data_IF_703362094121
#
_entry.id   IF_703362094121
#
_cell.length_a   1.000
_cell.length_b   1.000
_cell.length_c   1.000
_cell.angle_alpha   90.00
_cell.angle_beta   90.00
_cell.angle_gamma   90.00
#
_symmetry.space_group_name_H-M   'P 1'
#
loop_
_entity.id
_entity.type
_entity.pdbx_description
1 polymer ?
#
# COMPACT_ATOMS: atom_id res chain seq x y z
N UNK A 1 12.75 -7.18 8.71
CA UNK A 1 14.07 -6.79 8.95
C UNK A 1 15.74 -7.83 8.68
N UNK A 2 15.32 -9.18 8.87
CA UNK A 2 16.13 -9.82 9.43
C UNK A 2 17.03 -10.13 7.20
N UNK A 3 15.96 -9.55 6.38
CA UNK A 3 16.50 -9.97 4.65
C UNK A 3 17.16 -8.00 4.87
N UNK A 4 16.93 -7.17 5.02
CA UNK A 4 17.52 -5.92 5.22
C UNK A 4 18.99 -5.54 5.87
N UNK A 5 18.62 -7.06 6.92
CA UNK A 5 19.99 -7.14 7.75
C UNK A 5 21.23 -8.00 7.03
N UNK A 6 20.65 -8.67 6.15
CA UNK A 6 21.47 -9.77 5.01
C UNK A 6 22.28 -9.08 4.39
N UNK A 7 21.31 -7.93 3.51
CA UNK A 7 21.71 -7.40 2.52
C UNK A 7 22.30 -6.25 2.89
N UNK A 8 22.15 -5.46 3.98
CA UNK A 8 23.24 -4.88 4.87
C UNK A 8 24.53 -5.23 4.84
N UNK A 9 24.74 -6.16 5.49
CA UNK A 9 25.76 -7.02 5.92
C UNK A 9 26.86 -7.88 4.50
N UNK A 10 26.11 -8.05 3.62
CA UNK A 10 26.39 -8.76 2.54
C UNK A 10 26.60 -7.44 1.52
N UNK A 11 26.69 -6.68 1.23
CA UNK A 11 26.60 -4.87 0.72
C UNK A 11 28.28 -5.26 -0.15
N UNK A 12 28.44 -5.03 -0.54
CA UNK A 12 29.89 -4.59 -1.55
C UNK A 12 29.93 -3.37 -2.46
N UNK A 13 30.93 -2.37 -2.03
CA UNK A 13 31.06 -0.93 -2.65
C UNK A 13 30.86 -1.41 -4.60
N UNK A 14 30.47 -0.48 -5.39
CA UNK A 14 31.04 -0.54 -6.79
C UNK A 14 31.04 0.62 -7.47
N UNK A 15 31.23 0.91 -8.51
CA UNK A 15 31.45 2.48 -9.32
C UNK A 15 30.32 3.23 -9.17
N UNK A 16 29.29 2.51 -8.46
CA UNK A 16 27.59 3.18 -8.80
C UNK A 16 27.16 3.90 -7.23
N UNK A 17 27.60 3.07 -6.50
CA UNK A 17 26.92 2.87 -4.85
C UNK A 17 28.23 2.66 -3.83
N UNK A 18 28.35 3.07 -2.71
CA UNK A 18 29.76 3.55 -2.05
C UNK A 18 28.69 2.39 -0.90
N UNK A 19 27.43 3.00 -0.77
CA UNK A 19 26.35 2.24 0.58
C UNK A 19 25.39 1.00 0.13
N UNK A 20 24.34 0.08 0.72
CA UNK A 20 23.17 -0.20 0.68
C UNK A 20 22.63 1.02 0.83
N UNK A 21 21.15 0.79 -0.46
CA UNK A 21 20.32 1.52 -0.38
C UNK A 21 18.58 0.87 -0.29
N UNK A 22 17.98 0.72 0.16
CA UNK A 22 16.66 0.24 0.52
C UNK A 22 15.46 1.02 0.17
N UNK A 23 14.84 0.65 -0.33
CA UNK A 23 13.87 1.06 -1.22
C UNK A 23 12.23 0.20 -0.56
N UNK A 24 11.13 0.49 -0.15
CA UNK A 24 10.29 -0.08 0.55
C UNK A 24 8.80 0.35 -0.49
N UNK A 25 8.21 -0.60 -1.26
CA UNK A 25 7.14 -0.12 -1.48
C UNK A 25 6.07 -0.15 -0.71
N UNK A 26 4.81 0.64 -1.13
CA UNK A 26 3.71 0.46 -0.42
C UNK A 26 2.63 0.89 -1.17
N UNK A 27 1.55 -0.10 -1.22
CA UNK A 27 0.29 -0.05 -1.70
C UNK A 27 -0.42 0.67 -0.78
N UNK A 28 -1.49 1.61 -1.52
CA UNK A 28 -2.04 2.55 -0.34
C UNK A 28 -3.28 3.39 -1.01
N UNK A 29 -4.22 3.35 0.31
CA UNK A 29 -5.91 3.73 -0.54
C UNK A 29 -5.66 5.25 0.96
N UNK A 30 -5.23 6.52 0.33
CA UNK A 30 -5.13 7.48 1.36
C UNK A 30 -6.88 8.43 0.86
N UNK A 31 -7.61 8.87 1.74
CA UNK A 31 -8.83 10.04 1.56
C UNK A 31 -8.72 10.63 2.90
N UNK A 32 -9.99 11.71 2.84
CA UNK A 32 -10.09 12.60 4.04
C UNK A 32 -10.26 11.64 5.39
N UNK A 33 -10.59 10.57 4.93
CA UNK A 33 -11.22 10.07 6.57
C UNK A 33 -11.05 8.18 5.72
N UNK A 34 -10.58 7.64 7.08
CA UNK A 34 -10.30 6.43 6.95
C UNK A 34 -11.56 5.51 6.42
N UNK A 35 -12.94 5.35 6.93
CA UNK A 35 -13.38 4.95 6.28
C UNK A 35 -14.04 5.11 4.95
N UNK A 36 -13.56 6.39 4.00
CA UNK A 36 -14.02 6.85 2.99
C UNK A 36 -12.28 5.96 1.78
N UNK A 37 -11.10 6.20 2.80
CA UNK A 37 -10.30 5.03 2.15
C UNK A 37 -10.17 3.71 2.12
N UNK A 38 -11.08 3.35 3.12
CA UNK A 38 -11.53 1.41 2.95
C UNK A 38 -12.11 1.66 2.01
N UNK A 39 -13.25 1.95 1.75
CA UNK A 39 -14.92 2.45 0.93
C UNK A 39 -13.88 2.39 -1.04
N UNK A 40 -12.79 2.94 -1.42
CA UNK A 40 -11.75 3.59 -1.94
C UNK A 40 -10.76 2.47 -2.34
N UNK A 41 -10.87 1.32 -1.60
CA UNK A 41 -9.89 0.22 -1.31
C UNK A 41 -10.14 -0.99 -1.91
N UNK A 42 -11.32 -1.24 -2.10
CA UNK A 42 -12.24 -2.22 -2.06
C UNK A 42 -11.92 -3.28 -4.16
N UNK A 43 -12.07 -2.28 -4.89
CA UNK A 43 -11.62 -2.65 -5.86
C UNK A 43 -9.89 -3.32 -6.21
N UNK A 44 -9.32 -2.62 -5.23
CA UNK A 44 -7.66 -3.23 -4.95
C UNK A 44 -7.80 -4.49 -4.70
N UNK A 45 -8.91 -4.25 -3.60
CA UNK A 45 -8.81 -5.86 -2.54
C UNK A 45 -9.34 -6.98 -3.00
N UNK A 46 -10.44 -6.69 -4.20
CA UNK A 46 -11.36 -7.90 -4.86
C UNK A 46 -10.51 -8.38 -5.92
N UNK A 47 -9.46 -7.35 -7.02
CA UNK A 47 -8.75 -7.38 -7.58
C UNK A 47 -7.90 -8.20 -7.37
N UNK A 48 -7.29 -8.01 -6.10
CA UNK A 48 -5.80 -9.25 -5.85
C UNK A 48 -6.31 -10.63 -5.03
N UNK A 49 -7.74 -10.63 -5.04
CA UNK A 49 -8.68 -11.59 -4.22
C UNK A 49 -8.76 -12.72 -5.64
N UNK A 50 -9.23 -11.67 -6.25
CA UNK A 50 -9.71 -13.01 -7.77
C UNK A 50 -7.94 -13.16 -8.76
N UNK A 51 -7.27 -12.32 -8.67
CA UNK A 51 -5.62 -12.94 -9.04
C UNK A 51 -5.27 -14.13 -8.27
N UNK A 52 -5.67 -14.39 -6.94
CA UNK A 52 -4.84 -15.31 -6.24
C UNK A 52 -5.60 -16.73 -6.38
N UNK A 53 -6.64 -16.42 -7.21
CA UNK A 53 -7.20 -17.51 -8.07
C UNK A 53 -7.49 -18.02 -8.89
N UNK A 54 -6.62 -17.25 -9.77
CA UNK A 54 -6.01 -17.23 -11.24
C UNK A 54 -7.11 -16.52 -12.24
N UNK A 55 -7.65 -15.63 -11.27
CA UNK A 55 -8.54 -15.46 -12.60
C UNK A 55 -8.65 -13.58 -12.70
N UNK A 56 -8.28 -13.38 -13.74
CA UNK A 56 -8.33 -11.95 -14.59
C UNK A 56 -9.82 -11.16 -15.02
N UNK A 57 -10.02 -10.78 -13.91
CA UNK A 57 -11.34 -9.86 -14.03
C UNK A 57 -11.34 -8.31 -14.69
N UNK A 58 -12.25 -7.79 -15.10
CA UNK A 58 -11.86 -6.06 -14.71
C UNK A 58 -12.24 -5.52 -13.82
N UNK A 59 -11.33 -4.37 -13.35
CA UNK A 59 -11.63 -3.49 -12.17
C UNK A 59 -12.72 -3.16 -11.90
N UNK A 60 -13.51 -3.32 -10.73
CA UNK A 60 -14.80 -3.39 -10.67
C UNK A 60 -14.29 -1.54 -10.22
N UNK A 61 -15.74 -0.71 -10.00
CA UNK A 61 -15.88 0.55 -9.43
C UNK A 61 -15.72 0.41 -7.47
N UNK A 62 -16.00 1.21 -6.99
CA UNK A 62 -15.76 1.21 -5.60
C UNK A 62 -17.19 0.35 -5.07
N UNK A 63 -18.28 1.07 -5.95
CA UNK A 63 -20.00 0.45 -5.36
C UNK A 63 -19.90 -1.36 -5.92
N UNK A 64 -19.73 -1.54 -6.69
CA UNK A 64 -19.61 -2.67 -7.56
C UNK A 64 -18.61 -3.20 -6.63
N UNK A 65 -17.16 -3.16 -6.11
CA UNK A 65 -16.64 -3.77 -4.87
C UNK A 65 -17.27 -4.18 -3.57
N UNK A 66 -17.90 -2.78 -3.00
CA UNK A 66 -18.35 -3.21 -1.58
C UNK A 66 -19.64 -3.40 -1.94
N UNK A 67 -20.53 -3.77 -2.96
CA UNK A 67 -21.58 -5.25 -3.32
C UNK A 67 -20.93 -6.64 -3.68
N UNK A 68 -19.83 -6.74 -3.67
CA UNK A 68 -19.14 -7.87 -4.35
C UNK A 68 -19.58 -9.24 -3.37
N UNK A 69 -20.04 -10.14 -4.24
CA UNK A 69 -20.78 -11.11 -3.19
C UNK A 69 -19.35 -12.22 -2.60
N UNK A 70 -19.46 -11.63 -1.49
CA UNK A 70 -17.70 -12.31 -0.23
C UNK A 70 -18.48 -13.74 0.32
N UNK A 71 -17.69 -14.36 -0.22
CA UNK A 71 -18.06 -16.02 1.09
C UNK A 71 -17.44 -15.72 2.39
N UNK A 72 -17.63 -16.69 3.50
CA UNK A 72 -16.91 -16.55 5.03
C UNK A 72 -15.10 -16.42 4.61
N UNK A 73 -14.83 -17.30 3.54
CA UNK A 73 -13.55 -18.00 3.24
C UNK A 73 -12.84 -16.41 2.50
N UNK A 74 -13.93 -15.36 1.47
CA UNK A 74 -13.11 -14.49 0.94
C UNK A 74 -12.74 -13.42 2.00
N UNK A 75 -13.95 -13.65 3.19
CA UNK A 75 -13.85 -11.91 4.21
C UNK A 75 -12.54 -12.15 5.03
N UNK A 76 -12.44 -14.01 4.87
CA UNK A 76 -11.01 -14.43 5.81
C UNK A 76 -9.83 -13.95 5.19
N UNK A 77 -9.78 -14.19 4.10
CA UNK A 77 -8.67 -13.74 2.95
C UNK A 77 -8.14 -12.47 2.80
N UNK A 78 -9.31 -11.30 3.01
CA UNK A 78 -9.33 -10.27 3.25
C UNK A 78 -9.16 -9.39 3.86
N UNK A 79 -9.12 -9.84 5.02
CA UNK A 79 -8.71 -9.52 6.22
C UNK A 79 -6.90 -9.57 6.76
N UNK A 80 -6.71 -11.17 6.13
CA UNK A 80 -5.38 -11.96 6.17
C UNK A 80 -4.71 -10.75 5.50
N UNK A 81 -4.98 -10.16 4.12
CA UNK A 81 -4.30 -9.55 3.39
C UNK A 81 -4.53 -8.20 3.78
N UNK A 82 -5.44 -7.52 4.66
CA UNK A 82 -5.39 -5.70 5.13
C UNK A 82 -4.22 -5.47 5.09
N UNK A 83 -2.97 -6.12 5.96
CA UNK A 83 -1.83 -5.10 6.87
C UNK A 83 -0.87 -5.00 5.40
N UNK A 84 -1.04 -5.72 4.46
CA UNK A 84 -0.41 -5.32 3.53
C UNK A 84 -0.37 -4.09 2.68
N UNK A 85 -1.35 -3.28 2.94
CA UNK A 85 -2.02 -1.97 2.26
C UNK A 85 -2.01 -0.98 3.24
N UNK A 86 -1.47 0.04 2.74
CA UNK A 86 -1.61 0.82 3.98
C UNK A 86 -2.91 1.87 3.33
N UNK A 87 -4.41 1.56 4.41
CA UNK A 87 -5.20 2.48 3.62
C UNK A 87 -6.10 2.86 5.17
N UNK A 88 -6.29 4.55 4.92
CA UNK A 88 -6.48 5.52 6.09
C UNK A 88 -6.10 6.78 5.75
N UNK A 89 -6.53 7.74 6.74
CA UNK A 89 -5.89 9.18 6.15
C UNK A 89 -4.92 9.54 6.30
N UNK A 90 -4.51 10.35 5.75
CA UNK A 90 -2.79 10.58 5.75
C UNK A 90 -2.23 10.93 6.51
N UNK A 91 -2.72 11.32 7.88
CA UNK A 91 -1.84 11.55 9.00
C UNK A 91 -1.73 9.64 9.33
N UNK A 92 -2.66 8.98 9.31
CA UNK A 92 -2.03 7.38 10.14
C UNK A 92 -1.45 7.03 9.33
N UNK A 93 -1.70 7.44 7.58
CA UNK A 93 -0.55 6.53 6.87
C UNK A 93 1.10 6.78 6.89
N UNK A 94 0.77 8.22 6.86
CA UNK A 94 2.75 8.73 6.79
C UNK A 94 3.17 8.16 8.52
N UNK A 95 2.10 8.50 9.72
CA UNK A 95 2.81 8.05 11.05
C UNK A 95 2.86 6.10 10.81
N UNK A 96 2.41 5.32 9.97
CA UNK A 96 2.64 4.25 10.29
C UNK A 96 4.21 4.01 9.33
N UNK A 97 4.06 4.82 8.05
CA UNK A 97 5.22 4.80 7.53
C UNK A 97 7.03 5.12 7.92
N UNK A 98 6.61 6.30 8.77
CA UNK A 98 7.77 6.67 9.80
C UNK A 98 7.75 5.42 10.76
N UNK A 99 6.93 5.11 11.24
CA UNK A 99 7.38 3.90 12.42
C UNK A 99 8.04 2.49 11.76
N UNK A 100 7.65 2.28 10.73
CA UNK A 100 7.85 1.37 9.91
C UNK A 100 10.14 1.52 9.53
N UNK A 101 9.82 2.73 9.23
CA UNK A 101 11.28 3.00 8.59
C UNK A 101 12.28 3.24 9.95
N UNK A 102 11.59 3.63 11.23
CA UNK A 102 12.57 3.25 12.40
C UNK A 102 12.69 1.64 12.79
N UNK A 103 11.90 1.44 12.38
CA UNK A 103 11.83 -0.11 12.51
C UNK A 103 12.71 -1.05 11.91
N UNK A 104 12.34 -0.68 10.39
CA UNK A 104 13.25 -1.63 9.23
C UNK A 104 14.54 -0.81 8.96
N UNK A 105 14.58 0.59 9.14
CA UNK A 105 15.61 1.61 8.97
C UNK A 105 15.90 1.32 7.34
N UNK A 106 14.57 1.74 6.17
CA UNK A 106 14.95 1.80 5.10
C UNK A 106 14.62 3.05 4.66
N UNK A 107 16.11 3.78 3.26
CA UNK A 107 15.82 4.58 3.39
C UNK A 107 15.04 5.93 2.38
N UNK A 108 14.34 4.71 1.61
CA UNK A 108 13.14 5.37 0.79
C UNK A 108 11.88 4.86 0.94
N UNK A 109 11.03 5.55 1.05
CA UNK A 109 9.33 5.03 0.79
C UNK A 109 8.82 4.97 -0.89
N UNK A 110 8.08 3.95 -1.38
CA UNK A 110 7.85 4.15 -2.84
C UNK A 110 6.59 4.19 -2.83
N UNK A 111 5.60 4.73 -3.06
CA UNK A 111 4.13 4.57 -2.73
C UNK A 111 3.55 3.75 -4.43
N UNK A 112 2.25 3.08 -4.10
CA UNK A 112 2.13 3.26 -5.29
C UNK A 112 0.63 2.98 -4.85
N UNK A 113 -0.44 3.80 -5.45
CA UNK A 113 -2.02 4.37 -5.68
C UNK A 113 -2.33 3.65 -6.58
N UNK A 114 -3.51 2.43 -6.80
CA UNK A 114 -4.37 2.02 -7.72
C UNK A 114 -5.81 1.94 -7.56
N UNK A 115 -6.14 3.46 -6.87
CA UNK A 115 -7.49 3.21 -6.65
C UNK A 115 -8.25 3.74 -8.17
N UNK A 116 -9.20 3.34 -8.39
CA UNK A 116 -10.36 3.37 -9.34
C UNK A 116 -10.20 4.38 -10.46
N UNK A 117 -10.01 5.89 -9.84
CA UNK A 117 -10.31 6.52 -11.09
C UNK A 117 -8.75 7.62 -10.68
N UNK A 118 -8.55 8.04 -11.53
CA UNK A 118 -7.36 9.02 -11.54
C UNK A 118 -7.42 10.15 -10.78
N UNK A 119 -8.78 11.09 -10.68
CA UNK A 119 -9.08 11.58 -9.38
C UNK A 119 -8.58 11.44 -7.94
N UNK A 120 -9.19 10.25 -7.87
CA UNK A 120 -8.93 10.05 -6.57
C UNK A 120 -7.27 9.29 -6.10
N UNK A 121 -6.76 8.65 -7.39
CA UNK A 121 -5.34 8.50 -7.22
C UNK A 121 -4.25 9.65 -7.23
N UNK A 122 -4.79 11.01 -7.74
CA UNK A 122 -4.30 12.36 -7.63
C UNK A 122 -4.69 13.06 -6.22
N UNK A 123 -5.72 12.59 -5.60
CA UNK A 123 -6.25 12.73 -4.23
C UNK A 123 -5.25 12.31 -3.09
N UNK A 124 -5.16 11.27 -3.18
CA UNK A 124 -4.17 10.32 -2.43
C UNK A 124 -2.86 10.97 -2.60
N UNK A 125 -2.13 10.80 -3.42
CA UNK A 125 -0.85 11.98 -3.52
C UNK A 125 -1.21 12.86 -2.85
N UNK A 126 -1.96 14.38 -3.09
CA UNK A 126 -1.97 15.33 -2.62
C UNK A 126 -1.66 15.06 -0.97
N UNK A 127 -2.78 14.50 -0.62
CA UNK A 127 -3.11 14.39 1.04
C UNK A 127 -1.93 13.63 1.76
N UNK A 128 -1.34 12.96 1.05
CA UNK A 128 0.25 12.22 1.86
C UNK A 128 1.17 13.74 1.18
N UNK A 129 1.34 14.26 0.22
CA UNK A 129 2.58 15.26 0.34
C UNK A 129 1.86 16.44 0.64
N UNK A 130 0.79 16.64 1.05
CA UNK A 130 0.74 17.87 1.67
C UNK A 130 0.79 17.64 3.62
N UNK A 131 0.33 16.42 3.86
CA UNK A 131 0.53 15.39 5.33
C UNK A 131 2.38 15.35 5.94
N UNK A 132 3.49 15.15 4.55
CA UNK A 132 4.67 15.05 4.11
C UNK A 132 5.78 16.53 4.68
N UNK A 133 4.29 17.63 4.17
CA UNK A 133 5.05 18.84 4.48
C UNK A 133 5.16 19.80 5.52
N UNK A 134 3.90 19.19 6.42
CA UNK A 134 3.38 19.36 8.42
C UNK A 134 5.01 19.56 8.96
#
# INVERSE_FOLDING_TARGET
KAIFDVYRNSFQPSYFMDQPKIITTYAVSVAETTEEAEYLSMPMQITRLNLMRGKLLNVLSPEEANDYPLTEMDKMILQQNRPLMLIGSAEEVVNQIKEEQEYFGFDEAMINCNLYTIDQRLNSYRLLAEQLNK
#
